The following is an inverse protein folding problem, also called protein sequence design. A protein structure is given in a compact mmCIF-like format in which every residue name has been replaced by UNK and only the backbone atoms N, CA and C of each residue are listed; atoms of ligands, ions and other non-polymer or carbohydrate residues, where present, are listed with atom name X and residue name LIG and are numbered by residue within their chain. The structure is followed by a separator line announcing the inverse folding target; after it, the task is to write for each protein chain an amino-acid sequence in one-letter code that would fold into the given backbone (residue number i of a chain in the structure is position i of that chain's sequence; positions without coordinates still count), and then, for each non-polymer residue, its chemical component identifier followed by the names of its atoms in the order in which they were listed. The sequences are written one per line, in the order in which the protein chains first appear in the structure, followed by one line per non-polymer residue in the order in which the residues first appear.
data_IF_258275204312
#
_entry.id   IF_258275204312
#
_cell.length_a   1.000
_cell.length_b   1.000
_cell.length_c   1.000
_cell.angle_alpha   90.00
_cell.angle_beta   90.00
_cell.angle_gamma   90.00
#
_symmetry.space_group_name_H-M   'P 1'
#
loop_
_entity.id
_entity.type
_entity.pdbx_description
1 polymer ?
#
# COMPACT_ATOMS: atom_id res chain seq x y z
N UNK A 1 48.12 31.20 39.14
CA UNK A 1 49.21 31.56 38.03
C UNK A 1 50.26 30.24 37.86
N UNK A 2 50.77 30.50 36.31
CA UNK A 2 51.46 29.51 35.52
C UNK A 2 51.15 28.47 34.58
N UNK A 3 51.42 28.63 33.60
CA UNK A 3 50.97 28.36 32.11
C UNK A 3 51.88 26.45 32.34
N UNK A 4 51.10 25.67 31.34
CA UNK A 4 51.72 24.60 30.69
C UNK A 4 50.60 23.74 29.50
N UNK A 5 50.53 24.33 28.58
CA UNK A 5 51.48 24.42 27.17
C UNK A 5 52.10 22.55 27.05
N UNK A 6 51.86 22.19 26.33
CA UNK A 6 51.59 22.17 24.62
C UNK A 6 51.15 20.38 24.32
N UNK A 7 49.84 20.08 23.51
CA UNK A 7 50.75 19.87 21.97
C UNK A 7 49.40 19.01 20.96
N UNK A 8 49.09 19.70 20.17
CA UNK A 8 49.35 19.56 18.44
C UNK A 8 49.48 18.35 17.99
N UNK A 9 48.49 17.90 17.42
CA UNK A 9 48.39 16.03 16.92
C UNK A 9 47.76 16.37 15.13
N UNK A 10 48.13 17.07 14.46
CA UNK A 10 47.97 16.10 13.09
C UNK A 10 46.52 15.55 12.27
N UNK A 11 46.26 16.94 11.67
CA UNK A 11 45.57 16.48 9.95
C UNK A 11 45.91 14.98 9.29
N UNK A 12 44.97 14.18 8.99
CA UNK A 12 45.11 13.40 7.68
C UNK A 12 44.22 13.24 7.01
N UNK A 13 43.97 13.79 5.27
CA UNK A 13 43.03 13.99 4.70
C UNK A 13 43.10 12.63 4.01
N UNK A 14 42.18 11.91 3.61
CA UNK A 14 41.53 11.25 2.28
C UNK A 14 40.47 11.22 1.54
N UNK A 15 40.32 12.15 1.11
CA UNK A 15 39.40 12.32 0.13
C UNK A 15 39.84 11.38 -1.59
N UNK A 16 38.82 9.90 -1.45
CA UNK A 16 38.81 9.45 -2.90
C UNK A 16 38.25 10.19 -3.42
N UNK A 17 39.00 10.88 -4.72
CA UNK A 17 38.77 11.32 -6.29
C UNK A 17 38.73 10.46 -6.50
N UNK A 18 37.23 9.63 -7.08
CA UNK A 18 37.38 8.28 -8.24
C UNK A 18 37.03 9.32 -9.60
N UNK A 19 38.10 9.54 -10.30
CA UNK A 19 38.54 10.03 -11.86
C UNK A 19 38.20 9.42 -12.28
N UNK A 20 36.61 8.85 -12.81
CA UNK A 20 36.43 8.37 -14.43
C UNK A 20 36.96 8.49 -15.45
N UNK A 21 37.99 7.75 -15.83
CA UNK A 21 38.87 7.80 -16.83
C UNK A 21 37.87 7.26 -18.37
N UNK A 22 36.84 7.76 -18.84
CA UNK A 22 37.10 7.63 -20.23
C UNK A 22 37.95 6.82 -20.53
N UNK A 23 37.86 5.75 -21.16
CA UNK A 23 38.18 4.89 -22.08
C UNK A 23 38.11 5.52 -23.14
N UNK A 24 39.21 6.26 -24.03
CA UNK A 24 38.94 6.53 -25.79
C UNK A 24 39.55 5.48 -26.32
N UNK A 25 38.98 4.99 -27.13
CA UNK A 25 39.32 3.74 -27.72
C UNK A 25 40.27 4.05 -29.01
N UNK A 26 41.33 3.51 -29.29
CA UNK A 26 42.30 3.96 -30.41
C UNK A 26 41.48 3.28 -31.47
N UNK A 27 41.91 3.97 -32.70
CA UNK A 27 41.21 3.47 -34.12
C UNK A 27 42.52 3.18 -34.68
N UNK A 28 42.03 2.02 -35.83
CA UNK A 28 42.85 1.07 -36.45
C UNK A 28 43.38 0.01 -35.92
N UNK A 29 42.69 -1.23 -36.49
CA UNK A 29 42.72 -1.66 -37.82
C UNK A 29 42.07 -3.26 -37.97
N UNK A 30 41.71 -3.03 -39.16
CA UNK A 30 41.11 -4.43 -40.27
C UNK A 30 39.64 -4.75 -39.82
N UNK A 31 38.60 -4.85 -40.08
CA UNK A 31 37.54 -5.80 -41.11
C UNK A 31 36.62 -6.26 -40.17
N UNK A 32 35.39 -6.03 -40.26
CA UNK A 32 34.42 -6.94 -40.72
C UNK A 32 33.53 -6.91 -39.65
N UNK A 33 32.54 -6.10 -39.18
CA UNK A 33 31.65 -6.09 -38.29
C UNK A 33 30.86 -5.25 -38.86
N UNK A 34 29.37 -4.91 -39.52
CA UNK A 34 28.68 -4.34 -39.71
C UNK A 34 28.00 -3.43 -39.13
N UNK A 35 29.01 -2.52 -38.73
CA UNK A 35 28.00 -0.81 -37.93
C UNK A 35 26.23 -0.98 -38.13
N UNK A 36 25.78 -0.92 -37.01
CA UNK A 36 24.15 -0.62 -37.47
C UNK A 36 24.05 1.01 -38.15
N UNK A 37 22.72 0.77 -39.15
CA UNK A 37 22.84 2.42 -39.59
C UNK A 37 22.12 2.96 -38.24
N UNK A 38 22.47 4.83 -38.52
CA UNK A 38 21.93 5.62 -37.93
C UNK A 38 20.38 5.76 -37.55
N UNK A 39 19.73 4.97 -38.63
CA UNK A 39 18.52 5.11 -38.35
C UNK A 39 17.72 3.82 -37.46
N UNK A 40 18.59 2.89 -36.76
CA UNK A 40 18.09 1.76 -35.53
C UNK A 40 18.21 2.59 -34.34
N UNK A 41 18.49 3.98 -34.28
CA UNK A 41 18.53 4.08 -32.72
C UNK A 41 17.23 5.23 -32.58
N UNK A 42 16.58 5.19 -33.38
CA UNK A 42 15.60 5.89 -33.23
C UNK A 42 14.45 4.63 -32.76
N UNK A 43 14.58 3.52 -31.74
CA UNK A 43 13.41 2.88 -31.08
C UNK A 43 12.90 3.86 -30.39
N UNK A 44 11.57 4.49 -30.81
CA UNK A 44 10.94 5.30 -29.73
C UNK A 44 10.67 4.31 -28.56
N UNK A 45 11.09 4.50 -27.46
CA UNK A 45 10.26 4.10 -25.97
C UNK A 45 9.01 4.28 -26.06
N UNK A 46 8.39 3.54 -26.47
CA UNK A 46 6.53 3.78 -26.53
C UNK A 46 6.22 3.14 -25.01
N UNK A 47 5.73 4.00 -24.19
CA UNK A 47 5.83 3.35 -22.67
C UNK A 47 4.75 2.94 -22.98
N UNK A 48 5.00 1.36 -22.12
CA UNK A 48 4.21 0.15 -22.53
C UNK A 48 3.56 1.08 -21.22
N UNK A 49 1.44 1.40 -21.59
CA UNK A 49 0.50 1.56 -20.98
C UNK A 49 -0.14 0.23 -20.48
N UNK A 50 0.60 0.02 -19.17
CA UNK A 50 0.27 -0.92 -18.46
C UNK A 50 -1.00 -0.35 -17.83
N UNK A 51 -1.99 -1.35 -18.41
CA UNK A 51 -3.53 -0.77 -17.90
C UNK A 51 -3.86 -0.56 -16.43
N UNK A 52 -4.69 0.34 -16.34
CA UNK A 52 -4.91 0.32 -14.93
C UNK A 52 -5.38 -0.71 -13.85
N UNK A 53 -4.85 -0.71 -13.11
CA UNK A 53 -4.88 -1.93 -12.04
C UNK A 53 -6.06 -2.10 -12.18
N UNK A 54 -7.08 -3.13 -12.22
CA UNK A 54 -8.37 -3.70 -12.27
C UNK A 54 -8.46 -3.97 -10.28
N UNK A 55 -9.33 -3.55 -9.77
CA UNK A 55 -9.65 -3.78 -8.31
C UNK A 55 -10.05 -5.29 -8.53
N UNK A 56 -9.77 -6.11 -7.78
CA UNK A 56 -10.20 -7.14 -7.62
C UNK A 56 -11.92 -7.57 -7.19
N UNK A 57 -12.54 -7.88 -7.54
CA UNK A 57 -14.29 -7.90 -7.47
C UNK A 57 -14.07 -8.89 -5.76
N UNK A 58 -15.03 -8.13 -4.69
CA UNK A 58 -14.78 -7.76 -3.66
C UNK A 58 -15.77 -9.94 -3.52
N UNK A 59 -15.24 -10.54 -2.44
CA UNK A 59 -16.10 -11.50 -1.51
C UNK A 59 -17.52 -11.00 -1.50
N UNK A 60 -18.06 -12.14 -1.03
CA UNK A 60 -19.66 -11.88 -0.87
C UNK A 60 -19.97 -10.80 0.10
N UNK A 61 -18.87 -11.99 1.35
CA UNK A 61 -18.99 -11.07 2.78
C UNK A 61 -18.67 -9.69 2.49
N UNK A 62 -17.85 -9.06 2.08
CA UNK A 62 -18.04 -7.71 1.87
C UNK A 62 -18.95 -6.53 0.94
N UNK A 63 -19.67 -7.58 -0.33
CA UNK A 63 -20.28 -7.19 -0.88
C UNK A 63 -21.75 -6.69 0.04
N UNK A 64 -21.90 -7.71 1.06
CA UNK A 64 -23.06 -7.97 1.88
C UNK A 64 -23.01 -6.64 3.22
N UNK A 65 -21.89 -6.39 3.52
CA UNK A 65 -21.34 -5.63 4.54
C UNK A 65 -21.23 -4.29 3.92
N UNK A 66 -22.08 -3.78 4.05
CA UNK A 66 -21.69 -2.24 3.88
C UNK A 66 -20.61 -1.17 4.53
N UNK A 67 -20.65 -1.09 5.86
CA UNK A 67 -19.23 -0.85 6.62
C UNK A 67 -17.93 -1.45 6.00
N UNK A 68 -18.13 -2.80 5.80
CA UNK A 68 -16.87 -3.36 5.21
C UNK A 68 -16.83 -2.98 4.04
N UNK A 69 -17.54 -2.89 3.08
CA UNK A 69 -17.38 -2.57 1.29
C UNK A 69 -16.89 -1.24 1.44
N UNK A 70 -17.23 -0.21 2.01
CA UNK A 70 -17.06 1.24 2.24
C UNK A 70 -15.18 0.94 2.45
N UNK A 71 -14.71 0.46 3.53
CA UNK A 71 -14.00 0.28 4.08
C UNK A 71 -12.83 -0.49 3.08
N UNK A 72 -13.26 -1.43 2.51
CA UNK A 72 -12.70 -2.14 1.48
C UNK A 72 -12.20 -0.98 0.51
N UNK A 73 -13.12 -0.13 -0.28
CA UNK A 73 -12.96 0.48 -1.05
C UNK A 73 -12.47 1.69 -0.69
N UNK A 74 -12.51 2.48 0.01
CA UNK A 74 -11.27 3.57 0.97
C UNK A 74 -9.97 3.09 0.82
N UNK A 75 -9.90 1.46 0.87
CA UNK A 75 -8.37 1.07 1.65
C UNK A 75 -7.77 1.51 0.32
N UNK A 76 -8.66 0.16 -0.97
CA UNK A 76 -7.95 0.20 -2.37
C UNK A 76 -7.85 1.66 -2.86
N UNK A 77 -8.90 2.58 -3.03
CA UNK A 77 -7.97 3.80 -3.46
C UNK A 77 -6.69 4.87 -2.81
N UNK A 78 -6.91 4.37 -1.63
CA UNK A 78 -5.56 4.73 -1.39
C UNK A 78 -4.42 4.02 -1.69
N UNK A 79 -4.38 3.06 -1.71
CA UNK A 79 -3.02 2.25 -1.96
C UNK A 79 -2.85 1.78 -3.87
N UNK A 80 -3.84 2.27 -4.38
CA UNK A 80 -4.05 2.73 -5.76
C UNK A 80 -3.18 3.63 -6.16
N UNK A 81 -3.43 4.74 -5.27
CA UNK A 81 -2.51 6.19 -5.41
C UNK A 81 -1.43 6.44 -5.22
N UNK A 82 -0.74 6.97 -6.18
CA UNK A 82 0.66 6.90 -5.72
C UNK A 82 0.95 8.05 -4.75
N UNK A 83 1.33 7.62 -3.99
CA UNK A 83 1.15 8.59 -2.46
C UNK A 83 2.01 7.72 -1.29
N UNK A 84 2.17 8.26 -0.36
CA UNK A 84 3.04 8.01 0.79
C UNK A 84 2.36 6.91 1.38
N UNK A 85 1.37 6.46 1.59
CA UNK A 85 0.88 5.26 1.62
C UNK A 85 1.36 3.66 1.10
N UNK A 86 0.77 4.02 -0.32
CA UNK A 86 1.52 3.00 -1.13
C UNK A 86 2.86 2.76 -1.17
N UNK A 87 3.57 3.65 -1.21
CA UNK A 87 4.89 3.83 -1.21
C UNK A 87 5.73 2.87 0.19
N UNK A 88 4.78 3.14 1.17
CA UNK A 88 5.22 2.34 2.56
C UNK A 88 4.98 0.74 2.10
N UNK A 89 3.74 0.47 1.84
CA UNK A 89 3.54 -0.39 1.21
C UNK A 89 4.50 -1.46 0.42
N UNK A 90 5.36 -0.41 -0.11
CA UNK A 90 6.22 -1.40 -1.57
C UNK A 90 5.76 -0.83 -3.21
N UNK A 91 4.75 0.14 -2.80
CA UNK A 91 3.97 0.57 -4.45
C UNK A 91 3.00 0.03 -4.68
N UNK A 92 2.17 0.90 -5.38
CA UNK A 92 0.53 0.88 -5.45
C UNK A 92 0.13 -0.73 -6.20
N UNK A 93 0.99 -1.37 -6.70
CA UNK A 93 0.30 -2.81 -7.61
C UNK A 93 0.98 -3.76 -6.73
N UNK A 94 1.59 -3.47 -5.55
CA UNK A 94 2.61 -4.57 -4.59
C UNK A 94 1.35 -4.33 -3.14
N UNK A 95 1.13 -3.41 -2.87
CA UNK A 95 -0.50 -3.47 -1.95
C UNK A 95 -1.30 -3.44 -2.45
N UNK A 96 -1.77 -3.01 -3.63
CA UNK A 96 -3.36 -3.78 -4.06
C UNK A 96 -3.52 -5.60 -4.42
N UNK A 97 -2.17 -6.06 -4.43
CA UNK A 97 -2.74 -7.26 -5.24
C UNK A 97 -2.18 -8.09 -3.70
N UNK A 98 -1.92 -7.83 -2.64
CA UNK A 98 -2.20 -8.46 -1.81
C UNK A 98 -3.08 -7.98 -0.74
N UNK A 99 -3.56 -6.51 -0.66
CA UNK A 99 -4.56 -6.59 0.12
C UNK A 99 -5.45 -7.43 -0.43
N UNK A 100 -5.89 -6.96 -1.39
CA UNK A 100 -7.13 -8.08 -2.43
C UNK A 100 -6.87 -9.33 -2.14
N UNK A 101 -5.61 -10.02 -1.92
CA UNK A 101 -5.35 -11.50 -1.29
C UNK A 101 -5.75 -11.52 0.04
N UNK A 102 -5.50 -11.09 0.80
CA UNK A 102 -5.88 -10.61 2.46
C UNK A 102 -7.39 -10.54 2.33
N UNK A 103 -8.30 -9.70 2.18
CA UNK A 103 -9.49 -9.48 1.77
C UNK A 103 -10.55 -10.74 1.72
N UNK A 104 -9.57 -11.63 0.62
CA UNK A 104 -10.42 -13.09 0.04
C UNK A 104 -10.43 -13.89 1.18
N UNK A 105 -9.31 -14.05 2.37
CA UNK A 105 -9.20 -14.63 3.35
C UNK A 105 -10.16 -14.37 4.83
N UNK A 106 -10.56 -12.99 4.81
CA UNK A 106 -11.12 -12.55 5.92
C UNK A 106 -12.76 -13.42 6.04
N UNK A 107 -12.92 -13.59 7.39
CA UNK A 107 -14.08 -14.03 7.74
C UNK A 107 -14.75 -13.17 9.35
N UNK A 108 -16.27 -13.20 9.23
CA UNK A 108 -16.29 -12.39 10.81
C UNK A 108 -16.63 -13.27 11.85
N UNK A 109 -16.39 -13.35 13.13
CA UNK A 109 -16.12 -13.75 14.30
C UNK A 109 -16.92 -12.74 15.77
N UNK A 110 -17.16 -13.32 16.23
CA UNK A 110 -17.22 -12.40 18.01
C UNK A 110 -16.00 -12.58 18.62
N UNK A 111 -15.40 -11.47 18.52
CA UNK A 111 -13.84 -11.64 19.50
C UNK A 111 -14.28 -10.49 21.18
N UNK A 112 -13.36 -11.12 21.88
CA UNK A 112 -13.21 -9.45 22.94
C UNK A 112 -13.40 -8.46 22.20
N UNK A 113 -14.34 -7.58 22.71
CA UNK A 113 -14.27 -6.39 22.23
C UNK A 113 -13.23 -5.31 21.79
N UNK A 114 -11.98 -5.16 22.52
CA UNK A 114 -10.94 -4.88 22.51
C UNK A 114 -10.00 -5.27 21.02
N UNK A 115 -10.33 -6.54 20.32
CA UNK A 115 -10.09 -6.33 19.16
C UNK A 115 -10.64 -6.15 18.51
N UNK A 116 -10.08 -5.20 17.09
CA UNK A 116 -10.78 -4.80 16.04
C UNK A 116 -10.83 -6.22 14.84
N UNK A 117 -9.08 -6.65 14.55
CA UNK A 117 -8.84 -7.54 13.67
C UNK A 117 -7.89 -8.54 13.93
N UNK A 118 -8.10 -9.58 13.72
CA UNK A 118 -6.87 -10.70 14.16
C UNK A 118 -6.39 -11.28 13.13
N UNK A 119 -5.16 -11.60 12.73
CA UNK A 119 -4.60 -12.86 12.06
C UNK A 119 -3.98 -14.12 12.98
N UNK A 120 -3.96 -15.20 12.88
CA UNK A 120 -3.58 -16.11 13.74
C UNK A 120 -3.29 -17.34 12.73
N UNK A 121 -2.78 -18.62 13.49
CA UNK A 121 -2.49 -19.86 12.31
C UNK A 121 -0.76 -19.65 12.07
N UNK A 122 -0.51 -20.97 11.74
CA UNK A 122 0.45 -20.61 10.87
C UNK A 122 0.43 -19.73 9.50
N UNK A 123 2.00 -19.33 8.64
CA UNK A 123 1.64 -18.45 7.57
C UNK A 123 2.20 -18.97 6.83
N UNK A 124 1.60 -19.22 5.57
CA UNK A 124 2.57 -19.41 3.92
C UNK A 124 3.54 -17.57 3.70
N UNK A 125 4.68 -18.19 3.00
CA UNK A 125 5.67 -17.31 2.42
C UNK A 125 5.08 -17.18 0.62
N UNK A 126 4.55 -16.94 0.54
CA UNK A 126 4.23 -16.15 -1.12
C UNK A 126 5.00 -15.41 -1.45
N UNK A 127 5.39 -15.74 -2.97
CA UNK A 127 5.76 -14.76 -4.27
C UNK A 127 5.00 -14.88 -5.35
N UNK A 128 4.07 -13.74 -5.40
CA UNK A 128 3.42 -13.40 -6.87
C UNK A 128 4.43 -13.33 -7.96
N UNK A 129 4.42 -13.95 -9.13
CA UNK A 129 5.55 -14.05 -10.01
C UNK A 129 5.01 -12.71 -10.76
N UNK A 130 3.80 -12.16 -10.69
CA UNK A 130 3.50 -10.86 -11.75
C UNK A 130 4.13 -9.76 -10.96
N UNK A 131 4.04 -9.55 -9.83
CA UNK A 131 4.51 -8.52 -9.26
C UNK A 131 5.95 -8.41 -8.85
N UNK A 132 6.12 -10.11 -8.34
CA UNK A 132 7.51 -10.10 -7.92
C UNK A 132 7.50 -10.05 -6.38
N UNK A 133 6.54 -9.46 -5.56
CA UNK A 133 6.44 -9.33 -4.48
C UNK A 133 6.23 -10.15 -3.76
N UNK A 134 6.94 -10.17 -2.63
CA UNK A 134 7.22 -11.46 -1.40
C UNK A 134 6.43 -10.80 -0.37
N UNK A 135 5.05 -11.97 0.32
CA UNK A 135 4.66 -11.17 1.45
C UNK A 135 3.71 -12.90 2.07
N UNK A 136 3.67 -12.79 3.76
CA UNK A 136 2.93 -13.71 4.08
C UNK A 136 1.35 -13.40 4.34
N UNK A 137 0.91 -14.92 4.08
CA UNK A 137 -0.47 -15.28 4.47
C UNK A 137 -0.73 -16.20 5.63
N UNK A 138 -1.52 -15.98 6.71
CA UNK A 138 -1.92 -16.42 8.29
C UNK A 138 -3.06 -17.52 7.44
N UNK A 139 -3.15 -18.47 8.49
CA UNK A 139 -4.18 -19.68 8.08
C UNK A 139 -5.87 -18.81 8.23
N UNK A 140 -6.08 -17.54 9.39
CA UNK A 140 -6.63 -17.28 9.71
C UNK A 140 -6.78 -15.69 9.44
N UNK A 141 -8.01 -15.37 9.11
CA UNK A 141 -7.94 -13.51 8.87
C UNK A 141 -9.59 -12.98 9.83
N UNK A 142 -9.32 -12.47 11.13
CA UNK A 142 -10.71 -13.13 11.49
C UNK A 142 -11.26 -11.43 11.39
N UNK A 143 -11.97 -10.56 11.32
CA UNK A 143 -12.66 -9.78 11.88
C UNK A 143 -13.74 -9.64 12.61
N UNK A 144 -13.51 -8.77 13.71
CA UNK A 144 -14.39 -8.98 15.27
C UNK A 144 -15.90 -8.09 14.83
N UNK A 145 -17.00 -8.84 15.06
CA UNK A 145 -18.29 -7.96 14.56
C UNK A 145 -19.15 -7.66 16.16
N UNK A 146 -18.23 -7.74 17.15
CA UNK A 146 -18.42 -7.28 18.48
C UNK A 146 -17.34 -5.86 18.85
N UNK A 147 -16.37 -6.10 17.75
CA UNK A 147 -15.54 -4.94 18.02
C UNK A 147 -15.48 -3.47 17.61
N UNK A 148 -14.32 -2.63 17.59
CA UNK A 148 -13.88 -1.11 16.91
C UNK A 148 -14.62 -0.94 15.79
N UNK A 149 -14.30 -2.07 14.87
CA UNK A 149 -14.95 -2.24 13.43
C UNK A 149 -16.09 -1.46 13.38
N UNK A 150 -17.19 -2.15 13.88
CA UNK A 150 -18.96 -1.90 13.82
C UNK A 150 -18.78 -1.35 15.11
N UNK A 151 -18.49 -1.16 16.27
CA UNK A 151 -18.96 -0.21 17.49
C UNK A 151 -18.25 0.77 18.20
N UNK A 152 -19.15 1.79 18.72
CA UNK A 152 -18.62 2.91 19.68
C UNK A 152 -19.32 2.32 20.67
N UNK A 153 -19.26 3.29 21.69
CA UNK A 153 -19.69 3.59 22.73
C UNK A 153 -20.72 4.68 22.59
N UNK A 154 -21.85 3.68 23.08
CA UNK A 154 -23.36 4.59 23.21
C UNK A 154 -23.99 5.19 23.98
N UNK A 155 -23.69 4.65 25.36
CA UNK A 155 -23.67 5.43 26.25
C UNK A 155 -22.77 5.07 27.79
N UNK A 156 -22.80 5.97 28.82
CA UNK A 156 -21.95 6.25 29.56
C UNK A 156 -21.92 4.51 30.33
N UNK A 157 -22.79 3.72 30.27
CA UNK A 157 -22.51 2.72 30.97
C UNK A 157 -22.36 1.18 29.98
N UNK A 158 -22.11 1.50 28.79
CA UNK A 158 -21.63 0.60 27.95
C UNK A 158 -20.14 0.48 28.19
N UNK A 159 -19.92 -0.51 27.66
CA UNK A 159 -18.05 -1.29 27.61
C UNK A 159 -17.44 0.03 26.64
N UNK A 160 -16.38 0.49 27.78
CA UNK A 160 -15.76 1.60 26.76
C UNK A 160 -14.79 0.54 25.45
N UNK A 161 -14.92 0.86 24.29
CA UNK A 161 -14.26 0.18 22.81
C UNK A 161 -12.90 1.41 22.53
N UNK A 162 -11.62 1.15 23.16
CA UNK A 162 -10.67 1.88 23.13
C UNK A 162 -10.48 2.45 21.57
N UNK A 163 -10.24 3.61 20.88
CA UNK A 163 -9.36 4.21 19.66
C UNK A 163 -8.60 3.64 18.83
N UNK A 164 -8.94 3.31 17.77
CA UNK A 164 -7.66 3.24 16.50
C UNK A 164 -6.90 4.07 16.42
N UNK A 165 -6.07 4.10 17.33
CA UNK A 165 -5.18 5.22 16.75
C UNK A 165 -5.45 6.49 17.37
N UNK A 166 -5.04 7.57 16.46
CA UNK A 166 -5.84 8.51 16.58
C UNK A 166 -7.45 8.67 16.17
N UNK A 167 -8.08 7.77 15.64
CA UNK A 167 -9.55 7.67 15.14
C UNK A 167 -10.45 7.03 16.02
N UNK A 168 -11.40 7.37 15.89
CA UNK A 168 -12.73 7.10 17.22
C UNK A 168 -12.72 5.55 16.64
N UNK A 169 -13.51 4.68 17.64
CA UNK A 169 -14.23 2.97 17.07
C UNK A 169 -15.58 3.26 16.31
N UNK A 170 -15.47 2.76 15.41
CA UNK A 170 -16.51 2.47 14.45
C UNK A 170 -16.60 3.77 13.17
N UNK A 171 -15.73 5.03 13.21
CA UNK A 171 -15.65 5.32 12.06
C UNK A 171 -14.78 5.15 10.87
N UNK A 172 -15.00 5.95 9.70
CA UNK A 172 -14.40 5.61 8.44
C UNK A 172 -12.80 5.14 8.57
N UNK A 173 -12.12 5.81 9.00
CA UNK A 173 -11.35 6.07 9.20
C UNK A 173 -10.35 4.90 10.00
N UNK A 174 -10.47 4.54 11.15
CA UNK A 174 -10.63 3.84 12.40
C UNK A 174 -10.68 2.46 11.15
N UNK A 175 -11.64 2.35 10.44
CA UNK A 175 -11.78 0.78 9.79
C UNK A 175 -10.90 0.71 8.63
N UNK A 176 -10.24 1.89 8.11
CA UNK A 176 -9.33 1.52 6.84
C UNK A 176 -8.19 1.55 7.69
N UNK A 177 -7.86 1.92 8.82
CA UNK A 177 -6.51 1.99 9.44
C UNK A 177 -6.66 0.56 9.73
N UNK A 178 -7.45 -0.21 10.75
CA UNK A 178 -7.51 -1.49 10.86
C UNK A 178 -7.23 -2.54 9.70
N UNK A 179 -7.44 -2.24 8.60
CA UNK A 179 -7.14 -3.39 7.49
C UNK A 179 -5.66 -2.90 7.19
N UNK A 180 -5.27 -1.67 6.87
CA UNK A 180 -3.96 -1.16 6.69
C UNK A 180 -3.18 -1.72 7.71
N UNK A 181 -3.10 -1.99 9.10
CA UNK A 181 -2.43 -2.23 10.15
C UNK A 181 -2.13 -4.29 9.60
N UNK A 182 -3.43 -4.60 9.45
CA UNK A 182 -3.17 -6.05 9.14
C UNK A 182 -2.50 -6.11 7.93
N UNK A 183 -2.34 -5.24 6.80
CA UNK A 183 -1.43 -5.07 5.69
C UNK A 183 0.10 -5.61 6.34
N UNK A 184 -0.09 -4.61 6.80
CA UNK A 184 1.38 -4.42 7.47
C UNK A 184 2.35 -5.52 8.06
N UNK A 185 1.54 -6.72 8.58
CA UNK A 185 2.45 -8.06 9.44
C UNK A 185 2.52 -8.27 7.33
N UNK A 186 1.57 -8.48 6.31
CA UNK A 186 1.63 -9.06 5.37
C UNK A 186 2.45 -8.95 5.00
N UNK A 187 3.30 -8.07 4.53
CA UNK A 187 4.29 -7.01 3.48
C UNK A 187 5.81 -7.27 4.05
N UNK A 188 6.71 -7.56 3.54
CA UNK A 188 8.45 -6.73 3.19
C UNK A 188 8.11 -5.74 2.95
N UNK A 189 8.89 -5.18 3.42
CA UNK A 189 10.12 -3.76 3.08
C UNK A 189 11.22 -3.74 2.27
N UNK A 190 11.87 -3.02 1.74
CA UNK A 190 12.89 -3.05 0.80
C UNK A 190 13.86 -3.93 1.76
N UNK A 191 13.79 -3.86 2.55
CA UNK A 191 14.95 -4.46 3.37
C UNK A 191 15.16 -5.87 3.75
N UNK A 192 13.76 -6.31 3.03
CA UNK A 192 13.37 -7.72 3.09
C UNK A 192 12.81 -7.96 4.82
N UNK A 193 12.90 -7.06 5.48
CA UNK A 193 11.81 -7.47 6.92
C UNK A 193 10.43 -6.75 6.49
N UNK A 194 9.72 -7.80 7.55
CA UNK A 194 8.24 -7.60 7.49
C UNK A 194 7.92 -6.32 8.09
N UNK A 195 7.33 -5.21 7.27
CA UNK A 195 6.74 -3.71 7.66
C UNK A 195 6.36 -3.94 9.22
N UNK A 196 5.33 -4.73 9.62
CA UNK A 196 5.36 -4.65 10.81
C UNK A 196 5.88 -6.10 11.74
N UNK A 197 6.59 -6.20 12.78
CA UNK A 197 6.63 -7.52 13.69
C UNK A 197 4.97 -7.88 13.86
N UNK A 198 5.14 -8.85 14.78
CA UNK A 198 3.53 -9.94 15.00
C UNK A 198 3.15 -8.85 16.36
N UNK A 199 1.97 -8.48 16.80
CA UNK A 199 1.19 -7.69 17.59
C UNK A 199 1.06 -8.45 18.89
N UNK A 200 2.06 -10.01 18.38
CA UNK A 200 2.07 -11.40 20.00
C UNK A 200 0.74 -11.18 20.87
N UNK A 201 0.78 -10.76 22.38
CA UNK A 201 -0.21 -10.83 22.79
C UNK A 201 -0.29 -9.69 23.72
N UNK A 202 0.52 -8.63 23.27
CA UNK A 202 1.15 -7.19 23.75
C UNK A 202 0.04 -6.03 22.86
N UNK A 203 -0.71 -5.87 23.80
CA UNK A 203 -1.16 -4.01 23.30
C UNK A 203 -0.22 -2.81 23.29
N UNK A 204 0.99 -2.90 23.87
CA UNK A 204 1.71 -1.73 23.51
C UNK A 204 2.53 -2.24 22.27
N UNK A 205 2.60 -3.47 21.67
CA UNK A 205 3.20 -4.03 20.25
C UNK A 205 2.23 -3.48 19.14
N UNK A 206 0.90 -3.89 19.51
CA UNK A 206 -0.20 -3.27 18.75
C UNK A 206 -0.24 -2.19 18.65
N UNK A 207 -0.23 -1.41 19.49
CA UNK A 207 -0.43 0.16 19.60
C UNK A 207 1.18 0.84 18.69
N UNK A 208 2.10 0.43 19.16
CA UNK A 208 3.51 0.73 18.30
C UNK A 208 3.24 0.26 16.54
N UNK A 209 2.94 -0.62 15.90
CA UNK A 209 2.23 -0.99 15.10
C UNK A 209 1.57 -0.25 14.54
N UNK A 210 -0.03 0.08 15.20
CA UNK A 210 -0.67 1.30 14.51
C UNK A 210 0.34 2.76 14.01
N UNK A 211 0.77 3.09 15.41
CA UNK A 211 1.47 4.55 14.93
C UNK A 211 1.94 4.25 13.58
N UNK A 212 3.27 3.37 13.69
CA UNK A 212 3.56 3.16 12.44
C UNK A 212 2.71 3.00 11.15
N UNK A 213 1.78 2.85 11.04
CA UNK A 213 1.05 2.23 9.55
C UNK A 213 0.25 4.19 9.91
N UNK A 214 0.00 4.63 10.95
CA UNK A 214 -0.94 6.01 10.99
C UNK A 214 0.57 7.68 10.92
N UNK A 215 2.00 6.93 11.08
CA UNK A 215 2.58 7.87 10.40
C UNK A 215 2.86 7.49 8.88
N UNK A 216 2.46 6.62 8.16
CA UNK A 216 2.96 6.66 6.78
C UNK A 216 1.11 6.74 5.80
N UNK A 217 0.41 6.88 6.64
CA UNK A 217 -0.92 6.65 5.84
C UNK A 217 -1.97 7.61 6.56
N UNK A 218 -1.40 8.22 7.58
CA UNK A 218 -2.25 9.46 8.18
C UNK A 218 -3.08 10.31 7.44
N UNK A 219 -2.49 11.22 6.73
CA UNK A 219 -2.81 12.09 5.66
C UNK A 219 -3.98 11.55 4.78
N UNK A 220 -3.30 10.70 3.80
CA UNK A 220 -4.62 10.19 3.41
C UNK A 220 -5.84 9.30 4.05
N UNK A 221 -6.09 8.62 4.87
CA UNK A 221 -7.36 8.30 5.82
C UNK A 221 -7.68 9.43 6.41
N UNK A 222 -7.20 10.41 6.76
CA UNK A 222 -7.82 11.94 7.58
C UNK A 222 -8.24 12.31 6.21
N UNK A 223 -8.11 12.49 5.16
CA UNK A 223 -9.03 12.96 3.66
C UNK A 223 -10.22 12.39 3.39
N UNK A 224 -10.54 10.79 4.10
CA UNK A 224 -11.93 10.34 4.08
C UNK A 224 -13.27 11.17 4.82
N UNK A 225 -12.76 11.60 5.49
CA UNK A 225 -13.94 12.31 6.29
C UNK A 225 -14.53 13.88 5.59
N UNK A 226 -13.58 14.42 4.60
CA UNK A 226 -13.71 15.40 3.98
C UNK A 226 -14.63 15.23 2.27
N UNK A 227 -14.04 13.62 2.13
CA UNK A 227 -15.20 13.34 0.82
C UNK A 227 -16.63 12.97 1.01
N UNK A 228 -17.46 13.72 1.27
CA UNK A 228 -19.01 12.87 1.32
C UNK A 228 -19.34 11.96 0.25
N UNK A 229 -19.97 10.95 0.89
CA UNK A 229 -20.61 9.65 0.06
C UNK A 229 -21.25 10.05 -1.10
N UNK A 230 -21.55 11.38 -1.21
CA UNK A 230 -22.57 11.42 -2.74
C UNK A 230 -21.31 11.42 -3.71
N UNK A 231 -20.41 11.96 -3.70
CA UNK A 231 -19.34 11.73 -4.81
C UNK A 231 -19.04 10.10 -5.92
N UNK A 232 -19.09 9.39 -5.39
CA UNK A 232 -19.12 8.32 -5.99
C UNK A 232 -19.62 8.10 -6.78
N UNK A 233 -21.00 8.36 -7.31
CA UNK A 233 -22.04 7.85 -7.62
C UNK A 233 -21.68 8.46 -9.31
N UNK A 234 -21.13 9.53 -9.27
CA UNK A 234 -21.26 10.81 -10.70
C UNK A 234 -20.43 10.30 -11.90
N UNK A 235 -19.70 9.70 -12.02
CA UNK A 235 -18.56 9.66 -13.12
C UNK A 235 -18.73 8.78 -13.73
N UNK A 236 -20.13 7.55 -13.67
CA UNK A 236 -19.90 6.41 -14.68
C UNK A 236 -21.29 6.81 -15.18
N UNK A 237 -21.99 7.99 -15.05
CA UNK A 237 -23.31 8.39 -16.39
C UNK A 237 -23.22 9.67 -17.21
N UNK A 238 -22.77 9.50 -18.19
CA UNK A 238 -23.26 10.15 -19.09
C UNK A 238 -22.14 10.78 -19.99
N UNK A 239 -21.97 9.29 -20.60
CA UNK A 239 -21.54 9.76 -22.48
C UNK A 239 -22.43 9.35 -23.06
N UNK A 240 -23.70 10.15 -23.74
CA UNK A 240 -24.42 10.26 -24.60
C UNK A 240 -23.92 9.44 -26.08
N UNK A 241 -24.74 8.30 -26.33
CA UNK A 241 -24.41 7.75 -27.71
C UNK A 241 -25.29 8.63 -28.70
N UNK A 242 -24.85 8.82 -29.53
CA UNK A 242 -25.17 10.16 -30.57
C UNK A 242 -25.70 9.12 -31.55
N UNK A 243 -26.67 9.56 -31.85
CA UNK A 243 -28.33 7.83 -33.17
C UNK A 243 -27.21 8.63 -34.11
N UNK A 244 -26.74 7.14 -34.74
CA UNK A 244 -26.16 7.07 -36.27
C UNK A 244 -27.36 7.09 -37.04
N UNK A 245 -27.42 7.91 -38.06
CA UNK A 245 -28.12 8.17 -39.25
C UNK A 245 -28.56 6.89 -40.48
N UNK A 246 -29.86 6.85 -40.00
CA UNK A 246 -30.77 5.78 -41.22
C UNK A 246 -30.65 6.10 -42.19
N UNK A 247 -29.58 6.12 -43.14
CA UNK A 247 -30.21 6.37 -44.75
C UNK A 247 -31.12 5.17 -45.33
N UNK A 248 -32.23 5.37 -45.44
CA UNK A 248 -33.19 4.65 -46.55
C UNK A 248 -32.91 4.59 -47.44
N UNK A 249 -32.58 3.57 -48.15
CA UNK A 249 -32.45 3.38 -49.50
C UNK A 249 -33.74 1.71 -49.90
N UNK A 250 -34.62 1.92 -50.52
CA UNK A 250 -35.57 0.85 -50.96
C UNK A 250 -35.23 0.63 -52.28
N UNK A 251 -34.80 -0.40 -53.11
CA UNK A 251 -35.20 -1.25 -54.03
C UNK A 251 -35.51 -2.61 -53.23
#
# INVERSE_FOLDING_TARGET
MRMREVTAGVLLMLAAVIQGRATICPANELANESCPSPEEARRTFVPERKPPLLIPEPSTLIKEDEPLSLAYYDTMKILQSKNQCSSFFGGSEAAVDVFGNFMASLRKEYLPSSIGLKMSGEYTNVLNAATQVRYRIFDKATLNSGGPFYKQKISSSATTIPPIGSFAPNSREARVLMLLHELGHLMRGRDGKWLLPDDGRSIAESLTNTRTIESACGEEIRTLTRTSPTEVVQNNSEQPVSPAATTSSHQ
#
